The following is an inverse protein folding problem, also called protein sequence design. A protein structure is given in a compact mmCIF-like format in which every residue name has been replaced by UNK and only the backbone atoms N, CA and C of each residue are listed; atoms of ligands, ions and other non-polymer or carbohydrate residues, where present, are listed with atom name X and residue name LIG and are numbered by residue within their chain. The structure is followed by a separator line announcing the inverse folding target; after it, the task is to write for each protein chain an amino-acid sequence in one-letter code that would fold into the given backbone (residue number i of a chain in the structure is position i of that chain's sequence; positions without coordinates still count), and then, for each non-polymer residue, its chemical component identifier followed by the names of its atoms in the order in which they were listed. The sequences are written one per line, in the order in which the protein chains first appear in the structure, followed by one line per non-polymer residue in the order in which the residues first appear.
data_IF_651361007114
#
_entry.id   IF_651361007114
#
_cell.length_a   1.000
_cell.length_b   1.000
_cell.length_c   1.000
_cell.angle_alpha   90.00
_cell.angle_beta   90.00
_cell.angle_gamma   90.00
#
_symmetry.space_group_name_H-M   'P 1'
#
loop_
_entity.id
_entity.type
_entity.pdbx_description
1 polymer ?
#
# COMPACT_ATOMS: atom_id res chain seq x y z
N UNK A 1 18.17 -9.11 21.94
CA UNK A 1 16.56 -9.05 21.98
C UNK A 1 16.49 -7.88 20.10
N UNK A 2 16.13 -9.19 19.15
CA UNK A 2 15.30 -8.50 18.05
C UNK A 2 15.05 -6.95 17.74
N UNK A 3 16.45 -6.49 17.14
CA UNK A 3 16.38 -4.79 16.16
C UNK A 3 16.17 -5.68 14.68
N UNK A 4 16.01 -6.37 14.16
CA UNK A 4 16.07 -6.89 12.90
C UNK A 4 14.33 -6.94 12.63
N UNK A 5 13.10 -6.92 13.42
CA UNK A 5 12.20 -7.05 13.21
C UNK A 5 11.49 -5.61 12.55
N UNK A 6 12.15 -4.70 12.92
CA UNK A 6 11.56 -3.09 12.30
C UNK A 6 11.87 -3.09 10.92
N UNK A 7 13.06 -3.09 10.11
CA UNK A 7 13.41 -3.07 9.06
C UNK A 7 12.62 -4.18 7.41
N UNK A 8 12.10 -5.32 8.29
CA UNK A 8 11.51 -6.36 8.36
C UNK A 8 9.98 -6.25 7.97
N UNK A 9 9.74 -5.44 9.14
CA UNK A 9 8.00 -4.69 8.82
C UNK A 9 8.31 -3.56 7.50
N UNK A 10 9.06 -2.31 7.76
CA UNK A 10 9.26 -1.47 6.50
C UNK A 10 9.14 -2.07 5.83
N UNK A 11 10.14 -3.21 4.65
CA UNK A 11 10.53 -3.72 3.65
C UNK A 11 9.01 -4.74 3.30
N UNK A 12 8.26 -5.07 4.02
CA UNK A 12 6.97 -5.56 3.55
C UNK A 12 5.67 -4.74 3.10
N UNK A 13 5.90 -3.64 3.81
CA UNK A 13 4.95 -2.56 3.66
C UNK A 13 5.51 -1.13 2.90
N UNK A 14 7.00 -1.27 2.03
CA UNK A 14 7.30 -0.88 1.16
C UNK A 14 6.30 -0.34 -0.35
N UNK A 15 6.44 0.71 -0.39
CA UNK A 15 5.36 0.81 -1.60
C UNK A 15 6.08 1.95 -2.38
N UNK A 16 5.91 1.79 -3.71
CA UNK A 16 6.75 2.71 -4.80
C UNK A 16 6.28 3.86 -4.54
N UNK A 17 6.58 5.28 -4.35
CA UNK A 17 6.24 6.83 -4.34
C UNK A 17 5.36 6.65 -5.81
N UNK A 18 5.35 6.11 -6.66
CA UNK A 18 4.31 6.12 -8.14
C UNK A 18 3.56 5.29 -7.77
N UNK A 19 3.31 4.24 -7.11
CA UNK A 19 2.11 3.44 -6.77
C UNK A 19 1.34 3.79 -5.51
N UNK A 20 2.25 4.80 -4.26
CA UNK A 20 1.64 5.64 -3.84
C UNK A 20 0.47 6.78 -4.18
N UNK A 21 0.92 7.29 -5.31
CA UNK A 21 0.00 8.24 -5.85
C UNK A 21 -1.14 7.85 -7.04
N UNK A 22 -0.58 6.83 -7.34
CA UNK A 22 -1.96 5.96 -7.99
C UNK A 22 -2.57 4.82 -7.20
N UNK A 23 -2.47 4.54 -5.89
CA UNK A 23 -3.43 4.52 -4.85
C UNK A 23 -4.37 5.59 -4.67
N UNK A 24 -3.84 6.45 -4.41
CA UNK A 24 -4.76 7.76 -3.62
C UNK A 24 -5.21 8.57 -4.76
N UNK A 25 -4.97 8.64 -5.84
CA UNK A 25 -5.37 8.88 -6.99
C UNK A 25 -7.00 8.11 -7.44
N UNK A 26 -6.72 6.65 -7.48
CA UNK A 26 -8.05 5.67 -7.69
C UNK A 26 -8.64 6.03 -6.64
N UNK A 27 -8.31 5.55 -5.11
CA UNK A 27 -9.47 5.98 -3.77
C UNK A 27 -10.21 7.68 -3.97
N UNK A 28 -9.31 8.75 -4.83
CA UNK A 28 -10.69 9.66 -5.05
C UNK A 28 -11.21 9.45 -6.32
N UNK A 29 -10.67 9.33 -7.56
CA UNK A 29 -11.08 9.39 -8.46
C UNK A 29 -12.35 8.26 -8.45
N UNK A 30 -12.27 7.11 -7.62
CA UNK A 30 -13.54 5.95 -8.00
C UNK A 30 -13.61 5.86 -7.23
N UNK A 31 -15.03 4.60 -6.82
CA UNK A 31 -15.57 4.13 -5.73
C UNK A 31 -14.86 2.77 -5.21
N UNK A 32 -13.68 2.73 -5.81
CA UNK A 32 -13.09 1.49 -5.38
C UNK A 32 -12.86 1.16 -4.11
N UNK A 33 -12.68 -0.11 -3.46
CA UNK A 33 -12.42 -0.45 -2.55
C UNK A 33 -10.83 -0.67 -2.47
N UNK A 34 -10.28 -0.40 -1.32
CA UNK A 34 -8.78 -0.16 -0.86
C UNK A 34 -8.18 -2.11 -1.38
N UNK A 35 -8.74 -3.25 -1.82
CA UNK A 35 -9.06 -4.14 -2.00
C UNK A 35 -9.16 -4.31 -3.65
N UNK A 36 -9.83 -4.11 -4.17
CA UNK A 36 -9.61 -3.51 -5.44
C UNK A 36 -8.42 -2.60 -6.20
N UNK A 37 -8.33 -1.57 -5.07
CA UNK A 37 -7.26 -1.03 -6.17
C UNK A 37 -5.76 -1.72 -5.87
N UNK A 38 -5.70 -2.69 -4.60
CA UNK A 38 -4.62 -3.56 -4.40
C UNK A 38 -4.44 -4.36 -5.39
N UNK A 39 -5.44 -4.56 -6.01
CA UNK A 39 -5.73 -5.80 -7.15
C UNK A 39 -5.20 -5.31 -8.49
N UNK A 40 -6.13 -3.84 -8.62
CA UNK A 40 -5.68 -3.20 -9.76
C UNK A 40 -4.14 -2.98 -9.77
N UNK A 41 -3.66 -2.61 -9.02
CA UNK A 41 -1.91 -2.45 -8.95
C UNK A 41 -0.61 -3.37 -8.75
N UNK A 42 -1.41 -4.51 -8.23
CA UNK A 42 -0.43 -5.71 -8.35
C UNK A 42 0.25 -6.03 -6.97
N UNK A 43 -0.67 -4.78 -5.66
CA UNK A 43 0.21 -4.51 -4.75
C UNK A 43 -0.65 -5.88 -3.48
N UNK A 44 -0.39 -5.82 -2.25
CA UNK A 44 -0.86 -6.26 -0.99
C UNK A 44 -1.77 -5.53 -0.44
N UNK A 45 -3.15 -6.26 -0.01
CA UNK A 45 -3.80 -4.78 0.85
C UNK A 45 -3.43 -4.21 1.74
N UNK A 46 -2.48 -4.24 2.56
CA UNK A 46 -1.85 -3.73 3.84
C UNK A 46 -0.73 -2.77 3.10
N UNK A 47 -0.19 -2.98 1.94
CA UNK A 47 0.36 -1.65 1.30
C UNK A 47 -0.48 -0.83 1.04
N UNK A 48 -1.71 -1.10 0.26
CA UNK A 48 -2.71 -0.22 -0.17
C UNK A 48 -3.27 0.85 0.93
N UNK A 49 -3.66 -0.25 1.92
CA UNK A 49 -4.20 0.34 2.89
C UNK A 49 -3.26 1.06 3.95
N UNK A 50 -2.09 0.79 4.31
CA UNK A 50 -1.07 1.61 4.95
C UNK A 50 -1.00 3.61 4.22
N UNK A 51 -0.77 3.18 3.02
CA UNK A 51 -0.85 4.60 2.28
C UNK A 51 -2.29 5.64 2.26
N UNK A 52 -3.64 4.95 2.75
CA UNK A 52 -4.98 5.32 2.97
C UNK A 52 -5.07 5.75 4.70
N UNK A 53 -4.61 5.17 5.37
CA UNK A 53 -4.55 5.29 6.65
C UNK A 53 -3.86 6.79 7.12
#
# INVERSE_FOLDING_TARGET
MSTTNLLSQRCRNYISPEDCIRVKALRKHTNKTIEQIAKDLGLSWHQAQNVCA
#
